data_IF_832024375512
#
_entry.id   IF_832024375512
#
_cell.length_a   1.000
_cell.length_b   1.000
_cell.length_c   1.000
_cell.angle_alpha   90.00
_cell.angle_beta   90.00
_cell.angle_gamma   90.00
#
_symmetry.space_group_name_H-M   'P 1'
#
loop_
_entity.id
_entity.type
_entity.pdbx_description
1 polymer ?
#
# COMPACT_ATOMS: atom_id res chain seq x y z
N UNK A 1 -13.02 26.92 -8.54
CA UNK A 1 -12.57 27.87 -9.26
C UNK A 1 -11.18 28.73 -9.72
N UNK A 2 -10.25 28.10 -9.93
CA UNK A 2 -9.00 27.62 -9.88
C UNK A 2 -8.40 28.74 -10.85
N UNK A 3 -8.33 30.33 -11.03
CA UNK A 3 -7.95 30.74 -11.95
C UNK A 3 -8.38 31.42 -13.19
N UNK A 4 -7.92 32.30 -13.86
CA UNK A 4 -8.74 32.74 -14.84
C UNK A 4 -8.78 31.15 -16.63
N UNK A 5 -7.92 30.36 -15.77
CA UNK A 5 -8.27 28.94 -17.14
C UNK A 5 -9.28 28.00 -17.20
N UNK A 6 -9.50 27.90 -15.57
CA UNK A 6 -10.93 27.41 -15.93
C UNK A 6 -11.92 27.94 -16.96
N UNK A 7 -12.22 29.31 -16.52
CA UNK A 7 -13.09 29.85 -17.20
C UNK A 7 -12.91 29.39 -18.53
N UNK A 8 -11.92 29.86 -19.44
CA UNK A 8 -11.30 30.09 -20.61
C UNK A 8 -11.62 28.10 -21.46
N UNK A 9 -11.48 27.31 -20.52
CA UNK A 9 -11.33 26.26 -21.02
C UNK A 9 -12.71 25.55 -21.18
N UNK A 10 -13.31 25.99 -20.12
CA UNK A 10 -15.13 25.93 -20.38
C UNK A 10 -15.71 26.37 -21.95
N UNK A 11 -14.88 27.81 -21.93
CA UNK A 11 -15.79 28.15 -23.68
C UNK A 11 -14.94 27.75 -24.58
N UNK A 12 -13.79 26.89 -24.40
CA UNK A 12 -13.24 26.37 -25.61
C UNK A 12 -13.90 24.86 -26.20
N UNK A 13 -13.82 23.96 -24.84
CA UNK A 13 -14.90 22.92 -24.71
C UNK A 13 -16.24 23.36 -25.40
N UNK A 14 -16.85 23.95 -25.14
CA UNK A 14 -18.38 24.16 -25.39
C UNK A 14 -18.66 24.94 -27.23
N UNK A 15 -17.53 25.28 -27.17
CA UNK A 15 -17.19 25.93 -28.92
C UNK A 15 -17.06 24.64 -29.61
N UNK A 16 -16.06 23.87 -29.22
CA UNK A 16 -15.39 22.68 -29.63
C UNK A 16 -16.70 21.31 -30.21
N UNK A 17 -17.58 21.03 -28.89
CA UNK A 17 -18.23 20.32 -28.60
C UNK A 17 -19.70 21.09 -29.40
N UNK A 18 -19.80 21.97 -29.48
CA UNK A 18 -20.80 22.60 -30.09
C UNK A 18 -20.96 22.94 -31.76
N UNK A 19 -19.64 23.19 -31.94
CA UNK A 19 -19.51 23.86 -33.41
C UNK A 19 -18.93 22.83 -33.99
N UNK A 20 -18.65 22.15 -33.80
CA UNK A 20 -17.45 20.83 -34.45
C UNK A 20 -17.75 19.45 -34.38
N UNK A 21 -17.88 18.86 -33.27
CA UNK A 21 -18.66 17.75 -32.85
C UNK A 21 -20.09 17.55 -33.43
N UNK A 22 -21.45 18.73 -32.68
CA UNK A 22 -22.36 18.39 -32.57
C UNK A 22 -22.59 18.82 -34.01
N UNK A 23 -22.64 20.54 -34.88
CA UNK A 23 -23.03 21.22 -36.00
C UNK A 23 -22.04 20.32 -37.59
N UNK A 24 -20.23 20.08 -36.75
CA UNK A 24 -19.82 19.85 -37.98
C UNK A 24 -19.97 18.19 -38.52
N UNK A 25 -19.63 17.75 -37.31
CA UNK A 25 -19.67 15.93 -37.54
C UNK A 25 -20.88 15.13 -37.03
N UNK A 26 -21.81 16.17 -36.84
CA UNK A 26 -23.22 15.20 -36.87
C UNK A 26 -23.22 14.17 -35.54
N UNK A 27 -22.20 14.42 -34.90
CA UNK A 27 -21.97 13.23 -33.59
C UNK A 27 -22.24 13.72 -32.40
N UNK A 28 -23.51 13.31 -31.56
CA UNK A 28 -24.03 13.51 -30.13
C UNK A 28 -23.35 12.53 -29.15
N UNK A 29 -22.79 11.54 -29.51
CA UNK A 29 -22.15 10.35 -28.68
C UNK A 29 -20.71 10.81 -27.87
N UNK A 30 -20.33 11.47 -28.69
CA UNK A 30 -18.84 12.38 -28.05
C UNK A 30 -18.87 13.39 -27.49
N UNK A 31 -18.14 13.69 -26.27
CA UNK A 31 -18.03 14.91 -25.52
C UNK A 31 -16.14 14.81 -25.75
N UNK A 32 -15.79 16.43 -26.09
CA UNK A 32 -14.30 16.82 -25.84
C UNK A 32 -14.31 17.74 -24.49
N UNK A 33 -13.48 17.18 -23.66
CA UNK A 33 -13.33 17.83 -22.06
C UNK A 33 -11.42 18.06 -22.06
N UNK A 34 -11.00 18.50 -21.92
CA UNK A 34 -9.46 19.48 -21.58
C UNK A 34 -9.38 18.97 -20.21
N UNK A 35 -8.39 18.43 -19.93
CA UNK A 35 -7.52 17.41 -18.91
C UNK A 35 -7.57 18.65 -18.25
N UNK A 36 -7.79 18.92 -16.68
CA UNK A 36 -8.01 19.36 -15.39
C UNK A 36 -6.83 19.87 -15.30
N UNK A 37 -6.10 21.31 -15.38
CA UNK A 37 -4.85 22.09 -15.16
C UNK A 37 -4.62 21.59 -13.75
N UNK A 38 -3.88 21.19 -13.95
CA UNK A 38 -3.18 21.01 -12.43
C UNK A 38 -2.24 22.48 -11.57
N UNK A 39 -2.72 23.39 -11.53
CA UNK A 39 -2.22 25.00 -10.83
C UNK A 39 -1.55 24.94 -9.96
N UNK A 40 -1.34 24.03 -9.21
CA UNK A 40 -0.78 23.24 -7.54
C UNK A 40 0.77 23.71 -7.97
N UNK A 41 1.07 24.38 -6.89
CA UNK A 41 2.81 24.98 -6.67
C UNK A 41 3.32 24.00 -6.10
N UNK A 42 3.58 22.59 -7.03
CA UNK A 42 3.89 21.43 -5.78
C UNK A 42 4.75 22.04 -5.44
N UNK A 43 6.13 23.27 -5.69
CA UNK A 43 7.38 23.36 -4.76
C UNK A 43 7.31 23.91 -3.52
N UNK A 44 5.73 24.98 -4.00
CA UNK A 44 5.42 25.58 -2.03
C UNK A 44 4.96 24.01 -1.10
N UNK A 45 4.32 24.22 -1.94
CA UNK A 45 3.62 22.90 -0.77
C UNK A 45 4.40 21.92 -0.59
N UNK A 46 5.73 21.11 -0.79
CA UNK A 46 6.11 20.35 -0.14
C UNK A 46 7.26 21.31 0.44
N UNK A 47 7.76 22.73 0.35
CA UNK A 47 8.06 23.42 1.25
C UNK A 47 7.39 23.39 2.63
N UNK A 48 6.00 24.11 2.43
CA UNK A 48 4.95 23.77 3.52
C UNK A 48 5.30 22.26 4.00
N UNK A 49 5.14 20.92 4.06
CA UNK A 49 5.06 20.32 4.40
C UNK A 49 6.70 19.79 5.15
N UNK A 50 7.69 20.14 4.41
CA UNK A 50 8.99 19.97 5.05
C UNK A 50 8.85 21.37 6.35
N UNK A 51 8.68 22.12 6.02
CA UNK A 51 8.77 22.66 7.16
C UNK A 51 7.43 22.21 8.90
N UNK A 52 6.44 21.91 8.24
CA UNK A 52 5.25 21.24 9.52
C UNK A 52 6.08 20.27 10.04
N UNK A 53 7.06 19.35 9.27
CA UNK A 53 7.79 18.08 9.49
C UNK A 53 8.77 18.33 10.63
N UNK A 54 9.63 19.73 10.02
CA UNK A 54 10.74 20.32 11.23
C UNK A 54 10.52 20.78 12.14
N UNK A 55 9.07 21.51 12.41
CA UNK A 55 7.97 21.75 13.69
C UNK A 55 7.49 20.91 14.98
N UNK A 56 7.59 19.34 13.96
CA UNK A 56 6.99 17.84 14.98
C UNK A 56 5.62 18.50 14.91
N UNK A 57 5.03 19.43 13.91
CA UNK A 57 3.20 19.73 13.68
C UNK A 57 2.28 18.62 12.93
N UNK A 58 3.56 17.60 12.20
CA UNK A 58 3.10 16.88 11.49
C UNK A 58 4.14 15.60 11.01
N UNK A 59 3.44 14.36 10.81
CA UNK A 59 4.54 13.50 10.89
C UNK A 59 4.69 13.03 9.17
N UNK A 60 5.43 12.54 8.99
CA UNK A 60 5.98 12.22 7.19
C UNK A 60 5.17 11.44 7.03
N UNK A 61 4.66 10.29 7.34
CA UNK A 61 3.41 9.93 6.76
C UNK A 61 1.91 10.34 6.76
N UNK A 62 1.83 11.10 7.88
CA UNK A 62 0.40 12.19 7.33
C UNK A 62 0.54 13.48 6.69
N UNK A 63 1.92 13.65 5.88
CA UNK A 63 2.24 14.66 4.66
C UNK A 63 2.15 13.56 3.66
N UNK A 64 2.94 12.51 3.25
CA UNK A 64 2.43 11.14 2.70
C UNK A 64 1.04 11.04 1.76
N UNK A 65 -0.11 10.99 3.17
CA UNK A 65 -1.27 10.77 3.02
C UNK A 65 -1.90 11.78 2.39
N UNK A 66 -1.71 13.17 2.68
CA UNK A 66 -1.80 14.39 2.44
C UNK A 66 -1.59 14.25 0.48
N UNK A 67 -0.45 14.09 0.66
CA UNK A 67 0.47 14.05 -0.91
C UNK A 67 -0.37 13.06 -1.64
N UNK A 68 -1.12 12.19 -1.41
CA UNK A 68 -1.47 10.83 -2.20
C UNK A 68 -0.75 10.05 -2.60
N UNK A 69 0.69 10.12 -1.92
CA UNK A 69 2.08 9.58 -2.58
C UNK A 69 2.01 8.20 -1.89
N UNK A 70 0.88 7.37 -1.56
CA UNK A 70 0.52 5.74 -1.46
C UNK A 70 0.56 5.55 -0.45
N UNK A 71 1.48 4.02 0.07
CA UNK A 71 1.24 3.37 1.54
C UNK A 71 2.27 4.81 2.77
N UNK A 72 2.16 4.57 3.61
CA UNK A 72 3.15 4.80 4.74
C UNK A 72 4.05 4.13 4.93
N UNK A 73 5.35 4.25 5.12
CA UNK A 73 6.38 3.97 5.49
C UNK A 73 6.74 3.67 7.05
N UNK A 74 6.81 2.57 7.39
CA UNK A 74 7.81 2.13 8.34
C UNK A 74 8.65 3.32 9.34
N UNK A 75 8.48 3.42 10.67
CA UNK A 75 9.03 4.55 11.22
C UNK A 75 9.01 6.26 10.94
N UNK A 76 8.16 6.21 9.63
CA UNK A 76 7.33 7.76 9.24
C UNK A 76 6.42 8.33 10.55
N UNK A 77 6.06 7.84 11.68
CA UNK A 77 5.45 8.32 12.55
C UNK A 77 6.39 8.26 14.04
N UNK A 78 7.65 7.82 14.16
CA UNK A 78 8.09 7.35 15.61
C UNK A 78 8.66 7.91 16.37
N UNK A 79 9.20 9.48 15.68
CA UNK A 79 10.05 10.59 16.32
C UNK A 79 8.76 11.35 16.67
N UNK A 80 7.32 11.53 15.90
CA UNK A 80 6.08 12.19 16.32
C UNK A 80 5.50 11.73 16.90
N UNK A 81 5.73 10.36 17.63
CA UNK A 81 4.19 10.23 18.69
C UNK A 81 4.40 10.66 20.07
N UNK A 82 3.52 10.43 20.79
CA UNK A 82 4.04 10.65 22.03
C UNK A 82 4.41 9.56 22.81
N UNK A 83 4.95 9.96 24.11
CA UNK A 83 6.20 8.89 24.48
C UNK A 83 5.13 7.46 25.36
N UNK A 84 4.04 7.81 25.27
CA UNK A 84 3.15 6.63 26.20
C UNK A 84 2.21 6.07 24.87
N UNK A 85 2.08 6.16 23.44
CA UNK A 85 1.54 5.82 22.42
C UNK A 85 2.18 4.92 21.88
N UNK A 86 1.93 3.52 21.52
CA UNK A 86 2.48 2.47 20.79
C UNK A 86 2.21 2.52 19.20
N UNK A 87 2.56 2.44 17.93
CA UNK A 87 2.28 1.72 17.05
C UNK A 87 1.52 1.05 16.82
N UNK A 88 0.26 1.15 16.84
CA UNK A 88 -0.67 -0.06 16.31
C UNK A 88 -0.48 -0.50 14.63
N UNK A 89 -0.56 -1.97 14.72
CA UNK A 89 -0.41 -2.75 12.98
C UNK A 89 1.06 -2.79 12.73
N UNK A 90 2.06 -2.42 13.07
CA UNK A 90 3.54 -2.65 12.85
C UNK A 90 4.20 -3.75 13.50
N UNK A 91 4.14 -4.53 13.29
CA UNK A 91 5.20 -5.76 14.18
C UNK A 91 6.18 -5.52 13.33
N UNK A 92 7.37 -5.27 14.17
CA UNK A 92 8.98 -4.82 14.06
C UNK A 92 9.32 -6.28 12.97
N UNK A 93 8.95 -6.29 11.67
CA UNK A 93 9.57 -7.34 10.48
C UNK A 93 10.46 -8.00 11.07
N UNK A 94 11.48 -7.71 11.41
CA UNK A 94 12.59 -8.01 12.01
C UNK A 94 12.32 -8.98 13.34
N UNK A 95 11.76 -8.81 14.61
CA UNK A 95 10.98 -9.16 15.49
C UNK A 95 10.14 -10.55 14.93
N UNK A 96 9.26 -10.40 13.94
CA UNK A 96 8.28 -11.25 13.26
C UNK A 96 9.43 -12.41 12.35
N UNK A 97 10.31 -12.05 12.05
CA UNK A 97 11.23 -12.67 11.08
C UNK A 97 12.27 -14.13 12.01
N UNK A 98 12.32 -13.45 12.98
CA UNK A 98 13.21 -14.11 14.36
C UNK A 98 12.18 -15.21 14.58
N UNK A 99 10.85 -14.55 14.88
CA UNK A 99 10.01 -15.68 15.82
C UNK A 99 9.55 -16.94 14.56
N UNK A 100 9.53 -16.44 13.69
CA UNK A 100 9.66 -17.53 12.19
C UNK A 100 10.45 -18.31 12.04
N UNK A 101 11.38 -18.00 12.42
CA UNK A 101 12.93 -18.58 12.16
C UNK A 101 12.65 -19.44 13.06
N UNK A 102 12.65 -19.26 14.37
CA UNK A 102 12.84 -19.97 15.52
C UNK A 102 11.39 -21.40 15.38
N UNK A 103 10.41 -20.80 14.86
CA UNK A 103 9.16 -22.37 14.83
C UNK A 103 9.44 -22.53 13.75
N UNK A 104 10.28 -22.54 12.52
CA UNK A 104 10.99 -23.05 11.70
C UNK A 104 11.89 -24.41 12.14
N UNK A 105 12.63 -23.62 13.20
CA UNK A 105 13.68 -25.08 13.45
C UNK A 105 13.05 -25.37 14.57
N UNK A 106 12.18 -25.07 15.39
CA UNK A 106 11.04 -26.04 16.46
C UNK A 106 10.80 -27.21 15.12
N UNK A 107 10.28 -26.72 14.14
CA UNK A 107 9.17 -27.84 13.28
C UNK A 107 10.31 -29.18 12.60
N UNK A 108 11.29 -28.58 12.30
CA UNK A 108 12.29 -29.35 11.41
C UNK A 108 12.97 -30.21 12.42
N UNK A 109 13.30 -29.45 13.76
CA UNK A 109 13.14 -30.89 15.35
C UNK A 109 12.23 -31.84 15.35
N UNK A 110 11.29 -31.12 15.07
CA UNK A 110 10.14 -32.53 15.68
C UNK A 110 9.95 -33.15 14.65
N UNK A 111 10.07 -33.05 12.89
CA UNK A 111 10.54 -33.82 12.15
C UNK A 111 11.76 -34.85 12.22
N UNK A 112 12.67 -34.59 12.41
CA UNK A 112 13.72 -34.78 12.81
C UNK A 112 13.81 -36.44 13.84
N UNK A 113 13.17 -36.06 14.89
CA UNK A 113 12.83 -36.82 16.13
C UNK A 113 11.74 -37.56 15.51
N UNK A 114 10.49 -37.39 14.63
CA UNK A 114 9.99 -38.49 14.19
C UNK A 114 10.19 -39.31 13.35
N UNK A 115 11.07 -38.88 12.51
CA UNK A 115 12.21 -39.48 11.64
C UNK A 115 13.20 -40.79 12.35
N UNK A 116 13.68 -40.07 13.06
CA UNK A 116 14.47 -41.06 14.15
C UNK A 116 14.00 -42.11 15.15
N UNK A 117 12.50 -42.01 15.57
CA UNK A 117 12.00 -42.50 16.53
C UNK A 117 10.65 -43.46 15.78
N UNK A 118 11.38 -44.49 15.25
CA UNK A 118 10.79 -46.12 15.39
C UNK A 118 9.28 -46.13 14.73
N UNK A 119 8.55 -45.53 14.02
CA UNK A 119 6.82 -45.68 13.37
C UNK A 119 7.14 -46.89 12.29
N UNK A 120 8.61 -47.27 11.72
CA UNK A 120 8.71 -48.19 10.55
C UNK A 120 8.66 -49.42 11.19
N UNK A 121 8.61 -49.74 12.27
CA UNK A 121 8.67 -51.17 13.04
C UNK A 121 7.50 -51.64 13.41
N UNK A 122 6.26 -50.82 13.54
CA UNK A 122 5.46 -51.38 13.47
C UNK A 122 4.24 -51.99 12.42
N UNK A 123 4.82 -51.62 11.25
CA UNK A 123 3.39 -51.61 10.18
C UNK A 123 4.09 -53.01 9.20
N UNK A 124 5.24 -53.72 10.09
CA UNK A 124 5.92 -55.21 9.42
C UNK A 124 5.82 -56.20 9.82
N UNK A 125 4.60 -56.48 10.89
CA UNK A 125 4.40 -57.89 11.91
C UNK A 125 3.14 -57.67 12.25
N UNK A 126 2.32 -57.92 10.77
CA UNK A 126 1.06 -59.06 11.07
C UNK A 126 0.81 -59.47 9.47
N UNK A 127 2.00 -60.02 9.26
CA UNK A 127 1.68 -61.75 8.50
C UNK A 127 2.21 -62.81 8.78
N UNK A 128 1.93 -63.83 8.69
CA UNK A 128 2.13 -65.11 9.03
C UNK A 128 2.43 -65.83 10.35
N UNK A 129 0.95 -66.63 10.93
CA UNK A 129 1.64 -67.85 10.99
C UNK A 129 -0.02 -68.27 11.79
N UNK A 130 -0.87 -69.34 10.84
CA UNK A 130 -1.80 -69.94 11.54
C UNK A 130 -1.75 -70.93 10.45
N UNK A 131 -0.65 -72.17 10.33
CA UNK A 131 -0.98 -73.56 10.16
C UNK A 131 -2.25 -74.43 10.65
N UNK A 132 -3.16 -74.49 9.57
CA UNK A 132 -4.02 -75.92 10.20
C UNK A 132 -4.01 -76.46 8.76
#
# INVERSE_FOLDING_TARGET
KNGVVEPLQEDIEDMVNHKIIEQGLHCESYKFKLNDLDIRDVDAESKRYVRLINAATMTPNQARNKLGLGKSYTGGNKYYMKSGLEEVGEEELEKREDKFIKAMEDLQEGISKLAEGDFLKEAGKDEGESED
#
